data_IF_847208851006
#
_entry.id   IF_847208851006
#
_cell.length_a   1.000
_cell.length_b   1.000
_cell.length_c   1.000
_cell.angle_alpha   90.00
_cell.angle_beta   90.00
_cell.angle_gamma   90.00
#
_symmetry.space_group_name_H-M   'P 1'
#
loop_
_entity.id
_entity.type
_entity.pdbx_description
1 polymer ?
#
# COMPACT_ATOMS: atom_id res chain seq x y z
N UNK A 1 33.40 0.38 -0.37
CA UNK A 1 33.74 0.03 1.46
C UNK A 1 34.24 0.82 1.18
N UNK A 2 35.53 1.37 1.17
CA UNK A 2 36.48 2.65 1.52
C UNK A 2 35.50 4.20 1.89
N UNK A 3 34.98 4.98 1.00
CA UNK A 3 33.93 5.65 1.18
C UNK A 3 33.19 5.69 2.44
N UNK A 4 32.25 4.75 2.17
CA UNK A 4 31.48 4.15 3.58
C UNK A 4 31.81 4.26 4.63
N UNK A 5 33.49 3.62 4.54
CA UNK A 5 34.28 3.71 6.17
C UNK A 5 33.97 5.71 6.57
N UNK A 6 34.99 6.44 5.55
CA UNK A 6 35.31 7.83 5.80
C UNK A 6 33.77 8.15 6.40
N UNK A 7 32.58 8.20 5.74
CA UNK A 7 31.35 8.62 5.95
C UNK A 7 30.90 8.59 7.05
N UNK A 8 30.93 7.21 7.82
CA UNK A 8 30.90 6.86 9.61
C UNK A 8 31.54 7.47 10.17
N UNK A 9 32.84 8.02 9.71
CA UNK A 9 33.90 8.43 10.65
C UNK A 9 33.40 9.80 10.95
N UNK A 10 33.19 10.62 9.42
CA UNK A 10 32.78 11.69 9.74
C UNK A 10 31.38 12.23 10.49
N UNK A 11 30.88 11.19 10.46
CA UNK A 11 29.81 11.45 11.18
C UNK A 11 29.64 11.14 12.84
N UNK A 12 30.75 9.95 13.36
CA UNK A 12 31.16 10.29 14.44
C UNK A 12 31.68 10.89 15.24
N UNK A 13 32.65 11.70 14.49
CA UNK A 13 33.30 12.76 14.99
C UNK A 13 32.59 14.15 14.94
N UNK A 14 31.87 14.38 14.02
CA UNK A 14 30.27 15.30 14.07
C UNK A 14 29.74 14.94 15.21
N UNK A 15 29.18 13.81 15.86
CA UNK A 15 28.23 13.73 16.72
C UNK A 15 29.19 13.97 18.04
N UNK A 16 30.18 13.81 18.58
CA UNK A 16 31.11 13.86 19.66
C UNK A 16 31.26 15.47 19.65
N UNK A 17 31.40 15.99 18.81
CA UNK A 17 31.93 17.66 18.54
C UNK A 17 30.58 18.37 18.71
N UNK A 18 28.95 18.29 18.41
CA UNK A 18 28.44 19.02 18.42
C UNK A 18 27.24 17.96 19.07
N UNK A 19 26.93 16.94 19.71
CA UNK A 19 26.08 16.35 20.92
C UNK A 19 26.85 16.29 22.25
N UNK A 20 28.09 16.90 22.40
CA UNK A 20 28.49 16.59 23.51
C UNK A 20 27.23 16.77 25.12
N UNK A 21 27.27 15.73 25.69
CA UNK A 21 26.61 15.49 26.70
C UNK A 21 24.90 14.65 26.36
N UNK A 22 25.33 14.36 25.16
CA UNK A 22 24.15 13.66 24.96
C UNK A 22 23.82 12.31 25.68
N UNK A 23 24.89 12.04 26.10
CA UNK A 23 24.62 10.93 27.04
C UNK A 23 23.90 11.24 28.46
N UNK A 24 24.10 12.23 28.85
CA UNK A 24 23.24 12.89 30.31
C UNK A 24 21.92 13.91 29.51
N UNK A 25 21.83 14.10 28.73
CA UNK A 25 20.41 14.98 27.96
C UNK A 25 19.39 13.65 28.02
N UNK A 26 20.19 12.67 27.22
CA UNK A 26 19.39 11.40 26.80
C UNK A 26 19.94 10.18 27.62
N UNK A 27 20.07 9.62 28.78
CA UNK A 27 19.85 8.31 29.04
C UNK A 27 19.22 7.47 28.47
N UNK A 28 20.21 6.16 28.15
CA UNK A 28 19.39 5.06 27.12
C UNK A 28 18.48 4.57 28.05
N UNK A 29 18.37 4.24 29.04
CA UNK A 29 17.45 3.96 30.42
C UNK A 29 16.05 4.93 30.75
N UNK A 30 16.26 6.17 30.09
CA UNK A 30 15.02 7.00 31.01
C UNK A 30 14.10 6.57 30.42
N UNK A 31 13.26 6.84 31.77
CA UNK A 31 11.50 7.00 31.61
C UNK A 31 11.23 7.67 30.37
N UNK A 32 11.85 8.57 30.47
CA UNK A 32 10.78 9.47 29.30
C UNK A 32 11.51 9.33 27.94
N UNK A 33 12.96 8.49 27.52
CA UNK A 33 13.22 7.57 26.28
C UNK A 33 12.31 6.33 26.05
N UNK A 34 11.88 5.75 27.08
CA UNK A 34 10.62 4.76 27.39
C UNK A 34 9.80 4.45 26.82
N UNK A 35 8.99 6.11 27.38
CA UNK A 35 7.58 6.99 26.83
C UNK A 35 7.58 6.80 25.58
N UNK A 36 8.53 7.54 24.91
CA UNK A 36 8.71 8.29 23.89
C UNK A 36 8.83 7.40 22.64
N UNK A 37 9.54 6.30 22.99
CA UNK A 37 9.69 5.17 22.43
C UNK A 37 8.26 4.15 22.20
N UNK A 38 7.45 3.92 23.43
CA UNK A 38 6.15 3.45 23.50
C UNK A 38 5.09 4.18 22.52
N UNK A 39 5.59 5.64 22.55
CA UNK A 39 4.30 6.54 21.70
C UNK A 39 4.50 6.04 20.43
N UNK A 40 6.06 6.14 20.09
CA UNK A 40 5.85 5.81 18.53
C UNK A 40 5.84 4.50 17.89
N UNK A 41 5.80 3.15 18.79
CA UNK A 41 5.23 2.24 18.42
C UNK A 41 3.89 2.09 18.23
N UNK A 42 3.39 2.95 19.44
CA UNK A 42 1.71 3.12 19.37
C UNK A 42 1.33 4.10 18.00
N UNK A 43 2.56 4.62 17.06
CA UNK A 43 2.01 5.89 16.03
C UNK A 43 2.10 4.29 15.08
N UNK A 44 3.35 4.09 14.75
CA UNK A 44 4.15 2.91 13.72
C UNK A 44 3.04 1.82 13.65
N UNK A 45 2.00 1.36 14.79
CA UNK A 45 1.20 0.29 15.10
C UNK A 45 0.59 0.04 13.51
N UNK A 46 1.39 -1.18 12.62
CA UNK A 46 0.94 -1.22 11.67
C UNK A 46 -0.76 -1.32 11.28
N UNK A 47 -1.61 -1.67 12.53
CA UNK A 47 -2.94 -1.81 12.04
C UNK A 47 -3.58 -0.01 11.55
N UNK A 48 -2.51 1.10 12.44
CA UNK A 48 -3.14 2.43 12.25
C UNK A 48 -2.63 2.69 10.83
N UNK A 49 -1.21 2.27 10.58
CA UNK A 49 -0.52 2.57 8.99
C UNK A 49 -1.99 1.95 7.81
N UNK A 50 -1.86 0.81 8.17
CA UNK A 50 -3.41 0.05 6.90
C UNK A 50 -4.37 1.03 7.42
N UNK A 51 -4.54 1.49 8.30
CA UNK A 51 -5.92 2.30 8.12
C UNK A 51 -6.32 3.60 7.31
N UNK A 52 -5.03 4.23 7.53
CA UNK A 52 -4.62 5.53 6.83
C UNK A 52 -4.42 5.12 5.29
N UNK A 53 -3.51 4.10 5.05
CA UNK A 53 -3.63 3.48 3.43
C UNK A 53 -5.00 2.99 2.79
N UNK A 54 -6.13 2.65 4.01
CA UNK A 54 -7.38 2.25 3.43
C UNK A 54 -8.11 3.67 2.85
N UNK A 55 -8.08 4.77 3.83
CA UNK A 55 -8.60 6.11 3.58
C UNK A 55 -8.17 6.99 2.74
N UNK A 56 -6.77 6.69 2.41
CA UNK A 56 -6.36 7.41 0.78
C UNK A 56 -6.57 6.78 -0.18
N UNK A 57 -6.81 5.36 0.14
CA UNK A 57 -7.03 4.35 -1.37
C UNK A 57 -8.35 4.76 -1.77
N UNK A 58 -9.38 5.02 -0.66
CA UNK A 58 -11.05 5.27 -0.77
C UNK A 58 -11.05 6.75 -1.44
N UNK A 59 -10.59 7.74 -0.99
CA UNK A 59 -10.44 9.19 -1.26
C UNK A 59 -9.66 8.99 -2.87
N UNK A 60 -8.55 8.21 -3.28
CA UNK A 60 -8.52 7.74 -4.88
C UNK A 60 -9.61 7.21 -5.60
N UNK A 61 -10.03 6.10 -5.49
CA UNK A 61 -10.80 5.57 -5.81
C UNK A 61 -12.17 6.22 -6.23
N UNK A 62 -12.76 7.30 -4.41
CA UNK A 62 -14.01 8.37 -5.05
C UNK A 62 -13.59 9.35 -6.13
N UNK A 63 -12.16 9.68 -6.09
CA UNK A 63 -11.93 10.53 -6.90
C UNK A 63 -11.92 10.53 -8.44
N UNK A 64 -11.82 8.81 -9.15
CA UNK A 64 -11.71 8.31 -9.99
C UNK A 64 -13.16 8.28 -10.36
N UNK A 65 -14.13 7.77 -9.29
CA UNK A 65 -15.37 8.29 -9.73
C UNK A 65 -15.86 9.26 -9.34
N UNK A 66 -16.12 10.10 -9.27
CA UNK A 66 -16.13 11.90 -9.64
C UNK A 66 -16.34 12.41 -11.00
N UNK A 67 -14.65 12.07 -11.17
CA UNK A 67 -14.40 12.31 -12.46
C UNK A 67 -14.81 11.64 -13.71
N UNK A 68 -14.77 10.64 -13.62
CA UNK A 68 -15.55 9.87 -14.97
C UNK A 68 -17.02 9.35 -14.62
N UNK A 69 -17.67 9.99 -13.83
CA UNK A 69 -19.54 10.14 -13.87
C UNK A 69 -20.19 9.17 -14.96
N UNK A 70 -19.36 7.82 -14.71
CA UNK A 70 -20.03 6.93 -15.32
C UNK A 70 -20.82 5.87 -14.03
N UNK A 71 -22.24 5.43 -15.00
CA UNK A 71 -23.25 4.62 -14.30
C UNK A 71 -21.95 3.63 -13.00
N UNK A 72 -22.73 3.43 -11.99
CA UNK A 72 -22.12 1.79 -11.16
C UNK A 72 -22.12 0.71 -11.84
N UNK A 73 -23.29 0.57 -12.52
CA UNK A 73 -23.68 -0.48 -13.66
C UNK A 73 -22.43 -1.07 -14.70
N UNK A 74 -21.58 0.24 -15.19
CA UNK A 74 -20.84 -0.35 -16.29
C UNK A 74 -19.48 -1.18 -15.14
N UNK A 75 -19.49 -2.45 -15.51
CA UNK A 75 -18.80 -3.26 -15.07
C UNK A 75 -17.38 -3.23 -15.05
N UNK A 76 -16.97 -2.44 -16.17
CA UNK A 76 -15.32 -2.21 -16.71
C UNK A 76 -15.14 -0.55 -15.99
N UNK A 77 -15.84 0.35 -15.35
CA UNK A 77 -15.93 1.17 -14.64
C UNK A 77 -15.53 0.91 -13.00
N UNK A 78 -16.30 -0.21 -12.58
CA UNK A 78 -16.40 -0.98 -11.42
C UNK A 78 -14.85 -1.63 -11.37
N UNK A 79 -14.29 -2.12 -12.14
CA UNK A 79 -12.96 -2.68 -12.43
C UNK A 79 -11.68 -1.68 -12.48
N UNK A 80 -11.97 -0.55 -13.09
CA UNK A 80 -11.18 0.52 -12.98
C UNK A 80 -11.24 1.08 -11.89
N UNK A 81 -11.90 1.35 -10.61
CA UNK A 81 -11.51 2.08 -9.46
C UNK A 81 -11.01 0.69 -8.87
N UNK A 82 -11.33 -0.73 -8.68
CA UNK A 82 -10.45 -1.85 -7.82
C UNK A 82 -9.05 -1.79 -8.17
N UNK A 83 -9.01 -1.43 -9.52
CA UNK A 83 -7.45 -1.51 -9.81
C UNK A 83 -6.76 -0.35 -9.38
N UNK A 84 -7.30 0.60 -9.20
CA UNK A 84 -7.29 2.07 -8.58
C UNK A 84 -6.52 1.83 -6.98
N UNK A 85 -7.41 1.39 -6.55
CA UNK A 85 -7.41 1.37 -4.85
C UNK A 85 -6.01 0.23 -4.43
N UNK A 86 -6.43 -1.37 -5.40
CA UNK A 86 -5.24 -2.19 -5.04
C UNK A 86 -3.87 -1.42 -5.46
N UNK A 87 -3.60 -0.77 -6.42
CA UNK A 87 -2.23 -0.26 -7.18
C UNK A 87 -2.10 0.65 -5.79
N UNK A 88 -2.75 1.25 -5.38
CA UNK A 88 -2.52 1.86 -4.11
C UNK A 88 -2.09 1.30 -2.73
N UNK A 89 -3.07 0.35 -2.18
CA UNK A 89 -3.30 -0.39 -1.22
C UNK A 89 -1.72 -1.72 -1.49
N UNK A 90 -1.36 -1.96 -2.56
CA UNK A 90 -0.22 -2.39 -2.89
C UNK A 90 0.31 -2.36 -4.12
N UNK A 91 1.51 -1.75 -3.77
CA UNK A 91 2.25 -0.66 -4.42
C UNK A 91 3.59 -2.03 -5.17
N UNK A 92 3.72 -1.95 -6.42
CA UNK A 92 4.88 -2.43 -7.32
C UNK A 92 6.17 -2.52 -6.50
N UNK A 93 7.52 -3.28 -6.20
CA UNK A 93 7.16 -4.84 -6.75
C UNK A 93 6.44 -5.76 -6.38
N UNK A 94 6.29 -5.41 -4.88
CA UNK A 94 5.68 -7.07 -3.73
C UNK A 94 3.95 -6.48 -4.35
N UNK A 95 3.08 -5.93 -4.21
CA UNK A 95 1.96 -6.01 -4.64
C UNK A 95 1.51 -6.50 -6.20
N UNK A 96 2.67 -6.40 -6.88
CA UNK A 96 2.22 -7.07 -8.53
C UNK A 96 1.16 -8.20 -8.43
N UNK A 97 1.65 -9.49 -7.82
CA UNK A 97 0.54 -10.07 -8.05
C UNK A 97 -0.40 -10.11 -7.68
N UNK A 98 -0.70 -9.25 -6.72
CA UNK A 98 -1.97 -9.07 -6.23
C UNK A 98 -2.66 -8.11 -7.56
N UNK A 99 -2.01 -7.04 -7.70
CA UNK A 99 -2.52 -6.37 -8.67
C UNK A 99 -2.73 -7.19 -10.12
N UNK A 100 -2.07 -8.06 -10.51
CA UNK A 100 -2.48 -8.80 -11.78
C UNK A 100 -3.63 -9.54 -11.63
N UNK A 101 -3.70 -10.34 -10.50
CA UNK A 101 -5.42 -10.80 -10.54
C UNK A 101 -6.84 -10.25 -10.90
N UNK A 102 -6.43 -8.30 -9.72
CA UNK A 102 -7.90 -8.11 -10.13
C UNK A 102 -7.56 -7.17 -11.63
N UNK A 103 -6.91 -7.28 -12.67
CA UNK A 103 -6.80 -6.81 -14.03
C UNK A 103 -7.21 -7.86 -14.76
N UNK A 104 -7.41 -9.46 -14.35
CA UNK A 104 -8.11 -10.39 -14.75
C UNK A 104 -9.35 -10.78 -14.79
N UNK A 105 -9.92 -9.80 -13.17
CA UNK A 105 -11.71 -9.90 -13.67
C UNK A 105 -12.02 -9.69 -14.42
N UNK A 106 -13.13 -10.23 -14.90
CA UNK A 106 -14.35 -9.90 -16.71
C UNK A 106 -15.40 -9.48 -15.81
N UNK A 107 -15.41 -8.33 -15.81
CA UNK A 107 -17.11 -7.83 -15.45
C UNK A 107 -17.57 -6.97 -16.23
N UNK A 108 -16.96 -6.99 -17.79
CA UNK A 108 -17.72 -6.12 -18.43
C UNK A 108 -18.86 -7.56 -18.74
N UNK A 109 -20.38 -6.57 -19.04
CA UNK A 109 -21.42 -7.66 -19.52
C UNK A 109 -21.05 -8.62 -20.78
N UNK A 110 -20.63 -8.36 -21.77
CA UNK A 110 -19.98 -8.99 -22.73
C UNK A 110 -19.73 -9.92 -22.55
N UNK A 111 -18.18 -9.66 -21.71
CA UNK A 111 -17.15 -10.95 -21.10
C UNK A 111 -18.12 -12.40 -20.67
N UNK A 112 -19.18 -11.92 -19.38
CA UNK A 112 -19.83 -12.34 -18.85
C UNK A 112 -21.06 -13.45 -19.75
N UNK A 113 -21.59 -12.62 -20.46
CA UNK A 113 -22.35 -13.35 -21.13
C UNK A 113 -22.10 -14.18 -22.10
N UNK A 114 -20.58 -13.92 -22.62
CA UNK A 114 -20.01 -14.74 -23.27
C UNK A 114 -19.52 -16.02 -22.81
N UNK A 115 -19.02 -15.77 -21.32
CA UNK A 115 -19.27 -17.16 -20.95
C UNK A 115 -20.02 -18.14 -20.04
N UNK A 116 -21.36 -17.16 -19.62
CA UNK A 116 -22.58 -18.41 -20.09
C UNK A 116 -22.86 -19.17 -21.25
N UNK A 117 -22.80 -18.23 -22.75
CA UNK A 117 -22.81 -19.06 -23.48
C UNK A 117 -21.73 -20.00 -23.41
N UNK A 118 -20.65 -19.98 -23.57
CA UNK A 118 -19.45 -21.03 -23.76
C UNK A 118 -19.79 -22.08 -22.86
N UNK A 119 -20.04 -21.97 -21.26
CA UNK A 119 -20.75 -23.30 -20.63
C UNK A 119 -21.74 -23.34 -20.70
N UNK A 120 -22.98 -23.00 -21.76
CA UNK A 120 -23.81 -23.78 -21.72
C UNK A 120 -23.93 -24.83 -22.97
N UNK A 121 -23.25 -24.06 -24.02
CA UNK A 121 -22.49 -25.15 -25.05
C UNK A 121 -21.88 -26.10 -24.52
N UNK A 122 -20.42 -25.77 -23.66
CA UNK A 122 -19.65 -27.14 -23.42
C UNK A 122 -20.90 -27.86 -22.94
N UNK A 123 -21.54 -27.84 -22.18
CA UNK A 123 -22.69 -28.87 -21.29
C UNK A 123 -23.63 -29.12 -22.37
N UNK A 124 -23.96 -29.05 -23.57
CA UNK A 124 -24.84 -29.49 -24.70
C UNK A 124 -23.82 -30.24 -25.75
N UNK A 125 -22.56 -30.05 -25.71
CA UNK A 125 -21.86 -31.16 -26.38
C UNK A 125 -21.33 -32.55 -25.38
N UNK A 126 -21.68 -32.37 -24.36
CA UNK A 126 -21.38 -33.62 -23.65
C UNK A 126 -22.48 -34.77 -23.18
N UNK A 127 -23.24 -34.58 -24.29
CA UNK A 127 -24.64 -35.62 -24.01
C UNK A 127 -24.95 -36.13 -25.85
#
# INVERSE_FOLDING_TARGET
MRQYQKQCQKFGKHFTAKHKGFKEKYPLDSHASSQKFEHLQKILNPNKIKRIKLAEAETYASNAVARLMKPFTDGEFVKHCMCLAVEYLFPAPEGTGIQNKFKLIQLSVRSVTRRIENLASERTTLQ
#
